data_IF_401885688389
#
_entry.id   IF_401885688389
#
_cell.length_a   1.000
_cell.length_b   1.000
_cell.length_c   1.000
_cell.angle_alpha   90.00
_cell.angle_beta   90.00
_cell.angle_gamma   90.00
#
_symmetry.space_group_name_H-M   'P 1'
#
loop_
_entity.id
_entity.type
_entity.pdbx_description
1 polymer ?
#
# COMPACT_ATOMS: atom_id res chain seq x y z
N UNK A 1 -22.07 9.43 -6.99
CA UNK A 1 -21.26 10.86 -7.07
C UNK A 1 -19.90 10.22 -7.54
N UNK A 2 -19.79 10.63 -9.31
CA UNK A 2 -18.28 10.32 -9.62
C UNK A 2 -17.08 10.91 -8.99
N UNK A 3 -16.14 9.98 -8.26
CA UNK A 3 -15.10 10.20 -7.95
C UNK A 3 -14.03 10.75 -8.98
N UNK A 4 -13.70 11.51 -9.54
CA UNK A 4 -12.69 12.12 -10.24
C UNK A 4 -11.59 12.15 -9.77
N UNK A 5 -10.51 10.78 -9.99
CA UNK A 5 -9.22 10.51 -10.09
C UNK A 5 -8.56 11.46 -10.98
N UNK A 6 -7.25 11.76 -10.31
CA UNK A 6 -5.98 12.57 -11.28
C UNK A 6 -5.37 11.14 -11.47
N UNK A 7 -4.19 11.51 -12.54
CA UNK A 7 -3.90 9.96 -12.70
C UNK A 7 -2.65 10.30 -11.82
N UNK A 8 -1.65 9.10 -11.26
CA UNK A 8 -0.59 9.28 -10.49
C UNK A 8 0.79 9.21 -11.63
N UNK A 9 1.83 10.69 -11.01
CA UNK A 9 2.82 10.33 -12.14
C UNK A 9 3.63 9.66 -11.72
N UNK A 10 3.86 8.69 -10.99
CA UNK A 10 4.26 7.34 -10.83
C UNK A 10 3.67 5.61 -12.06
N UNK A 11 2.48 6.60 -12.87
CA UNK A 11 1.91 5.57 -12.94
C UNK A 11 2.59 5.18 -14.67
N UNK A 12 3.06 4.06 -15.50
CA UNK A 12 3.66 3.66 -16.66
C UNK A 12 2.81 3.13 -17.19
N UNK A 13 2.26 3.44 -18.59
CA UNK A 13 1.32 2.52 -19.48
C UNK A 13 2.02 0.99 -19.65
N UNK A 14 0.84 0.18 -18.53
CA UNK A 14 1.61 -1.26 -19.17
C UNK A 14 3.05 -1.81 -18.28
N UNK A 15 3.59 -0.99 -17.40
CA UNK A 15 4.05 -1.24 -16.16
C UNK A 15 3.19 -0.82 -15.02
N UNK A 16 3.62 -2.57 -13.73
CA UNK A 16 2.81 -1.99 -12.88
C UNK A 16 3.14 -0.79 -11.97
N UNK A 17 2.39 -0.47 -11.04
CA UNK A 17 2.93 0.59 -10.28
C UNK A 17 4.04 -0.51 -8.87
N UNK A 18 5.33 0.14 -8.89
CA UNK A 18 5.55 -1.00 -7.67
C UNK A 18 6.23 0.03 -6.38
N UNK A 19 5.46 -0.03 -5.24
CA UNK A 19 5.59 -0.02 -4.12
C UNK A 19 6.44 -0.49 -3.07
N UNK A 20 7.32 -0.31 -2.60
CA UNK A 20 8.36 -1.14 -1.73
C UNK A 20 9.52 -0.39 -0.89
N UNK A 21 9.56 -1.18 0.39
CA UNK A 21 10.32 -0.84 1.65
C UNK A 21 10.13 -1.72 2.72
N UNK A 22 10.80 -1.26 3.90
CA UNK A 22 10.57 -1.99 5.00
C UNK A 22 8.92 -1.74 5.20
N UNK A 23 9.18 -2.93 6.67
CA UNK A 23 7.65 -2.79 7.20
C UNK A 23 7.74 -1.70 8.30
N UNK A 24 8.67 -1.52 8.86
CA UNK A 24 8.51 -0.46 9.82
C UNK A 24 10.24 0.19 9.28
N UNK A 25 10.45 1.39 9.20
CA UNK A 25 11.92 2.02 9.48
C UNK A 25 12.32 2.08 10.70
N UNK A 26 13.14 1.56 11.48
CA UNK A 26 13.97 0.76 12.61
C UNK A 26 15.35 1.34 13.17
N UNK A 27 16.07 1.85 12.15
CA UNK A 27 16.99 2.63 12.39
C UNK A 27 17.80 3.29 10.80
N UNK A 28 18.58 4.17 10.55
CA UNK A 28 18.58 5.17 9.57
C UNK A 28 19.37 4.49 8.85
N UNK A 29 20.48 3.82 9.32
CA UNK A 29 21.28 2.85 8.24
C UNK A 29 20.61 1.94 7.72
N UNK A 30 19.30 1.20 7.95
CA UNK A 30 18.62 0.10 7.43
C UNK A 30 17.64 0.71 6.53
N UNK A 31 17.26 1.91 7.04
CA UNK A 31 16.51 2.80 6.15
C UNK A 31 17.30 3.01 4.65
N UNK A 32 18.25 3.68 4.98
CA UNK A 32 19.03 3.72 3.80
C UNK A 32 19.94 2.80 2.95
N UNK A 33 19.80 1.70 3.45
CA UNK A 33 20.97 0.97 2.73
C UNK A 33 19.52 -0.39 2.00
N UNK A 34 18.31 -0.32 2.67
CA UNK A 34 17.22 -1.02 2.05
C UNK A 34 16.56 -0.05 0.78
N UNK A 35 16.84 1.48 0.75
CA UNK A 35 15.96 2.17 -0.13
C UNK A 35 17.40 2.08 -1.27
N UNK A 36 18.46 2.59 -0.99
CA UNK A 36 19.13 2.14 -2.29
C UNK A 36 19.81 0.68 -2.92
N UNK A 37 19.50 -0.24 -2.66
CA UNK A 37 19.21 -1.79 -2.82
C UNK A 37 17.97 -1.51 -3.53
N UNK A 38 16.91 -1.48 -3.36
CA UNK A 38 15.74 -1.00 -3.99
C UNK A 38 15.59 0.25 -5.32
N UNK A 39 16.38 1.14 -4.89
CA UNK A 39 16.75 2.28 -6.22
C UNK A 39 17.41 1.28 -7.51
N UNK A 40 18.35 0.21 -7.04
CA UNK A 40 18.80 -0.29 -7.66
C UNK A 40 17.91 -1.04 -9.29
N UNK A 41 17.10 -1.14 -8.94
CA UNK A 41 16.07 -2.15 -9.62
C UNK A 41 15.13 -0.50 -9.88
N UNK A 42 15.41 -0.41 -11.07
CA UNK A 42 14.77 0.46 -11.83
C UNK A 42 12.47 0.26 -11.54
N UNK A 43 12.25 -0.45 -11.65
CA UNK A 43 10.66 -1.19 -11.47
C UNK A 43 9.98 -0.58 -10.41
N UNK A 44 11.29 0.02 -9.22
CA UNK A 44 10.72 0.14 -7.60
C UNK A 44 10.18 1.83 -8.15
N UNK A 45 8.83 2.25 -7.91
CA UNK A 45 8.71 3.61 -8.12
C UNK A 45 8.38 4.79 -7.05
N UNK A 46 8.06 3.82 -5.97
CA UNK A 46 7.75 4.56 -4.37
C UNK A 46 8.82 3.67 -3.34
N UNK A 47 9.56 4.73 -2.59
CA UNK A 47 9.60 3.84 -1.36
C UNK A 47 8.68 3.71 -0.35
N UNK A 48 8.72 2.89 0.56
CA UNK A 48 7.83 2.93 1.44
C UNK A 48 8.51 2.70 2.87
N UNK A 49 7.72 3.25 4.12
CA UNK A 49 8.04 2.65 5.58
C UNK A 49 7.27 3.19 6.80
N UNK A 50 6.71 2.37 7.28
CA UNK A 50 6.22 2.66 8.42
C UNK A 50 7.55 3.29 9.63
N UNK A 51 6.55 4.58 10.40
CA UNK A 51 7.29 5.23 11.14
C UNK A 51 6.19 5.22 12.47
N UNK A 52 5.04 5.35 12.18
CA UNK A 52 4.26 4.64 13.26
C UNK A 52 3.10 3.36 13.24
N UNK A 53 2.91 2.74 14.34
CA UNK A 53 2.94 1.42 13.90
C UNK A 53 1.61 1.12 15.17
N UNK A 54 0.10 1.11 14.32
CA UNK A 54 -0.76 0.71 15.36
C UNK A 54 -0.58 -0.82 15.46
N UNK A 55 -0.39 -1.08 17.12
CA UNK A 55 -0.65 -2.73 17.35
C UNK A 55 -1.75 -2.82 18.80
N UNK A 56 -1.92 -3.90 18.40
CA UNK A 56 -2.73 -5.03 19.30
C UNK A 56 -2.16 -5.08 20.95
N UNK A 57 -1.02 -5.00 20.93
CA UNK A 57 -0.55 -5.55 22.47
C UNK A 57 0.37 -4.30 22.65
N UNK A 58 -0.20 -3.77 23.53
CA UNK A 58 0.56 -2.60 23.97
C UNK A 58 2.45 -3.40 24.44
N UNK A 59 3.22 -2.42 24.13
CA UNK A 59 4.97 -2.82 24.47
C UNK A 59 5.17 -3.46 23.22
N UNK A 60 4.44 -3.69 22.36
CA UNK A 60 5.42 -4.24 20.68
C UNK A 60 5.78 -3.11 20.61
N UNK A 61 6.64 -3.36 19.35
CA UNK A 61 7.23 -1.79 18.85
C UNK A 61 6.15 -1.42 17.92
N UNK A 62 6.07 0.09 18.40
CA UNK A 62 4.91 1.07 17.80
C UNK A 62 5.48 1.83 16.59
N UNK A 63 6.95 1.61 16.38
CA UNK A 63 8.07 2.44 14.88
C UNK A 63 8.71 3.47 16.05
N UNK A 64 9.55 4.32 15.42
CA UNK A 64 10.75 5.72 15.57
C UNK A 64 9.42 6.62 15.69
N UNK A 65 8.88 6.51 15.30
CA UNK A 65 7.90 8.01 15.80
C UNK A 65 8.61 9.06 14.48
N UNK A 66 8.52 10.29 14.88
CA UNK A 66 8.82 11.57 13.71
C UNK A 66 10.45 11.60 13.51
N UNK A 67 11.34 10.62 14.32
CA UNK A 67 12.62 10.89 13.48
C UNK A 67 12.52 10.19 12.46
N UNK A 68 11.94 9.30 12.54
CA UNK A 68 12.01 8.32 11.06
C UNK A 68 11.36 9.35 9.58
N UNK A 69 10.82 10.36 9.89
CA UNK A 69 10.53 11.22 8.34
C UNK A 69 11.96 11.87 8.25
N UNK A 70 13.13 12.37 9.02
CA UNK A 70 14.57 12.75 8.74
C UNK A 70 14.85 11.63 7.73
N UNK A 71 14.87 10.26 7.86
CA UNK A 71 15.59 9.38 7.57
C UNK A 71 14.74 9.19 5.82
N UNK A 72 13.68 9.59 6.38
CA UNK A 72 12.91 9.28 4.42
C UNK A 72 13.00 10.66 3.61
N UNK A 73 13.37 11.98 4.37
CA UNK A 73 13.79 12.88 3.55
C UNK A 73 15.11 12.87 2.80
N UNK A 74 15.94 11.78 3.56
CA UNK A 74 18.01 11.70 3.10
C UNK A 74 17.18 10.65 1.52
N UNK A 75 16.36 9.65 2.30
CA UNK A 75 16.20 8.51 0.60
C UNK A 75 15.57 9.39 -0.20
N UNK A 76 14.33 10.44 -0.12
CA UNK A 76 14.23 11.09 -1.29
C UNK A 76 15.14 12.22 -2.05
N UNK A 77 16.03 12.70 -1.10
CA UNK A 77 16.82 14.06 -1.58
C UNK A 77 18.33 13.08 -2.10
N UNK A 78 18.68 12.10 -1.00
CA UNK A 78 19.65 11.45 -2.03
C UNK A 78 19.78 10.48 -3.03
N UNK A 79 18.71 9.79 -3.24
CA UNK A 79 18.00 8.49 -4.10
C UNK A 79 17.25 9.30 -5.21
N UNK A 80 16.41 10.13 -5.08
CA UNK A 80 15.82 10.92 -5.48
C UNK A 80 13.94 9.99 -6.04
N UNK A 81 13.78 8.77 -4.71
CA UNK A 81 12.81 8.03 -5.01
C UNK A 81 11.73 8.80 -3.93
N UNK A 82 10.56 9.27 -4.65
CA UNK A 82 9.02 9.23 -3.89
C UNK A 82 9.34 8.78 -2.85
N UNK A 83 8.46 8.94 -1.28
CA UNK A 83 8.31 8.56 -0.45
C UNK A 83 7.28 8.63 0.50
N UNK A 84 6.46 7.24 0.79
CA UNK A 84 5.11 6.99 1.70
C UNK A 84 5.44 6.71 2.90
N UNK A 85 4.21 7.22 3.26
CA UNK A 85 4.26 6.49 4.84
C UNK A 85 2.90 6.54 5.45
N UNK A 86 2.50 5.51 6.47
CA UNK A 86 0.84 5.67 7.42
C UNK A 86 1.19 7.03 8.29
N UNK A 87 -0.34 7.20 8.30
CA UNK A 87 -0.70 8.42 8.85
C UNK A 87 -1.94 7.85 9.31
N UNK A 88 -2.51 7.79 10.96
CA UNK A 88 -3.67 7.25 11.52
C UNK A 88 -4.46 8.51 12.24
N UNK A 89 -3.91 9.94 12.39
CA UNK A 89 -4.79 11.49 12.80
C UNK A 89 -3.75 12.46 12.03
N UNK A 90 -4.57 13.60 12.55
CA UNK A 90 -4.02 14.77 12.36
C UNK A 90 -2.72 15.18 12.52
N UNK A 91 -2.15 14.89 14.14
CA UNK A 91 -0.68 15.12 13.89
C UNK A 91 -0.06 14.29 12.95
N UNK A 92 -0.11 13.04 12.99
CA UNK A 92 1.09 12.36 11.65
C UNK A 92 0.44 13.28 10.45
N UNK A 93 -0.54 13.93 9.72
CA UNK A 93 -0.66 14.19 8.83
C UNK A 93 0.47 15.77 8.50
N UNK A 94 0.27 16.71 10.06
CA UNK A 94 1.10 17.62 9.95
C UNK A 94 1.88 17.43 10.12
N UNK A 95 3.09 16.73 10.49
CA UNK A 95 4.01 16.11 10.72
C UNK A 95 4.81 15.18 9.53
N UNK A 96 4.11 14.92 8.52
CA UNK A 96 4.48 14.23 7.23
C UNK A 96 4.55 15.15 6.37
N UNK A 97 3.62 16.26 6.24
CA UNK A 97 3.61 17.32 5.15
C UNK A 97 4.77 18.53 5.47
N UNK A 98 5.12 19.11 6.96
CA UNK A 98 6.59 19.68 7.22
C UNK A 98 7.42 19.05 6.42
N UNK A 99 7.60 17.64 6.93
CA UNK A 99 8.63 16.83 6.51
C UNK A 99 8.69 16.87 4.83
N UNK A 100 7.72 17.23 3.96
CA UNK A 100 7.79 17.06 2.61
C UNK A 100 7.40 16.20 2.28
N UNK A 101 7.19 14.84 2.78
CA UNK A 101 6.65 13.74 2.63
C UNK A 101 5.46 13.58 1.24
N UNK A 102 6.16 12.58 0.31
CA UNK A 102 5.32 12.59 -1.26
C UNK A 102 3.98 11.84 -0.97
N UNK A 103 3.81 11.26 -0.59
CA UNK A 103 2.46 9.94 -0.46
C UNK A 103 2.07 9.62 0.86
N UNK A 104 0.57 9.79 1.17
CA UNK A 104 0.15 9.08 2.47
C UNK A 104 -0.36 8.09 2.35
N UNK A 105 -0.28 7.12 3.27
CA UNK A 105 -1.67 6.11 3.68
C UNK A 105 -2.17 6.07 4.49
N UNK A 106 -3.77 5.46 4.27
CA UNK A 106 -4.47 5.47 5.53
C UNK A 106 -4.50 3.81 5.98
N UNK A 107 -3.90 3.38 6.75
CA UNK A 107 -3.82 2.18 7.07
C UNK A 107 -5.12 1.56 7.89
N UNK A 108 -5.37 0.08 7.61
CA UNK A 108 -6.61 -0.93 7.76
C UNK A 108 -7.34 -0.29 8.84
N UNK A 109 -6.54 -0.37 10.00
CA UNK A 109 -7.39 0.01 11.11
C UNK A 109 -7.87 1.12 11.37
N UNK A 110 -7.19 2.17 10.93
CA UNK A 110 -7.43 3.74 10.41
C UNK A 110 -8.72 3.54 9.44
N UNK A 111 -8.93 2.93 8.30
CA UNK A 111 -10.19 2.94 7.41
C UNK A 111 -11.23 2.65 8.16
N UNK A 112 -10.80 1.71 9.05
CA UNK A 112 -12.33 1.14 9.90
C UNK A 112 -12.52 1.50 10.91
N UNK A 113 -12.52 3.35 10.78
CA UNK A 113 -12.68 4.52 11.79
C UNK A 113 -13.37 5.64 11.63
N UNK A 114 -14.46 5.78 10.75
CA UNK A 114 -15.06 6.72 10.02
C UNK A 114 -14.83 8.48 10.14
N UNK A 115 -14.88 8.58 11.66
CA UNK A 115 -14.45 9.78 12.40
C UNK A 115 -12.87 9.77 12.00
N UNK A 116 -12.15 8.94 12.40
CA UNK A 116 -10.26 9.01 12.02
C UNK A 116 -10.46 9.33 10.80
N UNK A 117 -10.82 8.83 9.75
CA UNK A 117 -10.96 9.24 8.27
C UNK A 117 -11.08 10.54 7.80
N UNK A 118 -12.39 10.93 8.60
CA UNK A 118 -12.53 12.62 8.17
C UNK A 118 -12.10 13.36 9.15
N UNK A 119 -11.35 13.49 10.11
CA UNK A 119 -10.05 14.24 10.87
C UNK A 119 -8.94 14.42 9.66
N UNK A 120 -8.30 12.87 9.17
CA UNK A 120 -7.68 12.79 8.13
C UNK A 120 -7.72 13.90 7.25
N UNK A 121 -9.13 13.53 6.49
CA UNK A 121 -9.59 14.40 5.00
C UNK A 121 -9.66 16.23 5.90
N UNK A 122 -10.13 16.24 6.63
CA UNK A 122 -10.52 17.48 7.16
C UNK A 122 -9.20 18.47 7.45
N UNK A 123 -8.05 17.38 7.87
CA UNK A 123 -6.43 18.33 7.53
C UNK A 123 -6.29 18.50 6.41
N UNK A 124 -6.27 17.24 5.54
CA UNK A 124 -5.96 17.46 3.82
C UNK A 124 -6.27 18.37 3.25
N UNK A 125 -7.49 19.14 3.58
CA UNK A 125 -8.69 19.69 2.74
C UNK A 125 -7.28 21.27 2.25
N UNK A 126 -7.63 21.16 0.93
CA UNK A 126 -7.02 21.99 -0.45
C UNK A 126 -5.53 21.70 -0.66
N UNK A 127 -4.93 20.42 -0.29
CA UNK A 127 -3.83 20.29 -0.92
C UNK A 127 -4.18 19.19 -1.57
N UNK A 128 -2.51 19.11 -2.33
CA UNK A 128 -2.32 18.78 -3.77
C UNK A 128 -1.41 17.41 -2.97
N UNK A 129 -2.14 16.27 -2.41
CA UNK A 129 -0.80 15.21 -2.28
C UNK A 129 -1.74 13.74 -2.10
N UNK A 130 -1.10 13.03 -2.81
CA UNK A 130 -1.54 11.73 -3.08
C UNK A 130 -1.88 10.76 -1.66
N UNK A 131 -3.25 10.22 -1.72
CA UNK A 131 -3.18 9.45 -0.78
C UNK A 131 -3.88 7.94 -1.51
N UNK A 132 -3.23 6.86 -0.50
CA UNK A 132 -3.68 5.58 -0.52
C UNK A 132 -4.35 5.26 0.69
N UNK A 133 -5.88 4.68 0.00
CA UNK A 133 -6.48 3.83 1.40
C UNK A 133 -6.52 2.60 0.94
N UNK A 134 -5.58 1.79 2.75
CA UNK A 134 -6.64 0.12 2.81
C UNK A 134 -7.57 0.06 2.99
N UNK A 135 -8.09 -1.26 2.66
CA UNK A 135 -8.89 -1.37 2.90
C UNK A 135 -9.46 -2.06 4.32
N UNK A 136 -10.68 -1.77 5.21
CA UNK A 136 -10.81 -2.11 6.27
C UNK A 136 -10.73 -2.99 6.67
N UNK A 137 -9.72 -3.84 8.12
CA UNK A 137 -9.93 -4.82 8.36
C UNK A 137 -11.13 -6.10 8.62
N UNK A 138 -11.98 -5.54 8.58
CA UNK A 138 -13.28 -6.51 8.46
C UNK A 138 -13.56 -6.27 6.98
N UNK A 139 -14.26 -7.42 6.62
CA UNK A 139 -14.95 -7.35 4.68
C UNK A 139 -16.06 -6.32 4.61
N UNK A 140 -15.85 -5.01 4.51
CA UNK A 140 -16.81 -4.20 4.38
C UNK A 140 -16.32 -3.16 3.21
N UNK A 141 -16.88 -3.01 2.18
CA UNK A 141 -16.77 -2.61 0.87
C UNK A 141 -17.25 -0.71 0.75
N UNK A 142 -18.55 -1.06 1.92
CA UNK A 142 -19.00 0.37 1.29
C UNK A 142 -18.62 1.26 2.88
N UNK A 143 -17.22 0.85 3.49
CA UNK A 143 -16.96 1.08 4.43
C UNK A 143 -15.72 1.91 3.93
N UNK A 144 -14.72 1.05 2.61
CA UNK A 144 -13.77 1.43 2.15
C UNK A 144 -14.36 2.59 1.43
N UNK A 145 -15.38 2.44 0.26
CA UNK A 145 -15.62 3.71 -0.42
C UNK A 145 -16.21 4.59 0.53
N UNK A 146 -16.63 4.69 1.44
CA UNK A 146 -17.16 6.02 2.37
C UNK A 146 -15.71 6.37 2.77
N UNK A 147 -14.62 6.00 3.46
CA UNK A 147 -13.34 6.50 3.13
C UNK A 147 -12.81 7.30 2.24
N UNK A 148 -12.47 6.39 0.97
CA UNK A 148 -12.42 7.11 -0.20
C UNK A 148 -12.96 8.40 -0.72
N UNK A 149 -14.62 8.11 -0.43
CA UNK A 149 -15.94 9.34 -0.34
C UNK A 149 -14.82 10.82 0.69
N UNK A 150 -14.74 10.59 1.52
CA UNK A 150 -14.41 11.53 2.46
C UNK A 150 -13.15 12.67 2.03
N UNK A 151 -12.03 11.56 1.42
CA UNK A 151 -11.01 12.41 0.74
C UNK A 151 -11.34 13.37 -0.27
N UNK A 152 -12.20 12.78 -1.41
CA UNK A 152 -12.81 13.21 -2.50
C UNK A 152 -13.35 14.71 -2.33
N UNK A 153 -14.03 14.27 -1.20
CA UNK A 153 -15.43 15.53 -0.73
C UNK A 153 -14.20 16.96 -0.01
N UNK A 154 -13.25 16.22 0.66
CA UNK A 154 -12.20 17.65 0.84
C UNK A 154 -11.10 18.13 -0.05
N UNK A 155 -11.41 16.87 -1.72
CA UNK A 155 -10.69 18.28 -2.52
C UNK A 155 -9.11 17.34 -3.02
N UNK A 156 -8.99 16.26 -2.51
CA UNK A 156 -8.16 15.52 -3.12
C UNK A 156 -8.08 14.49 -3.91
N UNK A 157 -7.65 14.62 -5.02
CA UNK A 157 -8.06 14.24 -6.32
C UNK A 157 -7.29 13.25 -6.55
N UNK A 158 -6.05 12.78 -6.04
CA UNK A 158 -5.31 11.51 -6.46
C UNK A 158 -5.19 10.43 -4.65
N UNK A 159 -6.48 9.72 -5.27
CA UNK A 159 -6.98 8.42 -3.94
C UNK A 159 -6.27 7.11 -4.97
N UNK A 160 -5.86 6.38 -4.11
CA UNK A 160 -5.88 4.97 -4.65
C UNK A 160 -6.35 3.82 -3.50
N UNK A 161 -6.74 2.97 -3.82
CA UNK A 161 -7.03 1.93 -3.19
C UNK A 161 -6.00 0.64 -2.58
N UNK A 162 -5.60 0.31 -1.42
CA UNK A 162 -4.81 -0.83 -1.77
C UNK A 162 -5.58 -1.55 -0.46
N UNK A 163 -5.38 -2.88 -1.44
CA UNK A 163 -5.88 -4.37 -1.24
C UNK A 163 -5.05 -4.70 -0.31
N UNK A 164 -5.39 -5.14 0.88
CA UNK A 164 -4.60 -6.03 2.03
C UNK A 164 -4.92 -7.40 2.55
N UNK A 165 -6.59 -7.46 2.13
CA UNK A 165 -7.34 -8.38 2.89
C UNK A 165 -7.51 -8.70 3.86
N UNK A 166 -8.45 -9.15 4.66
CA UNK A 166 -9.76 -8.86 5.52
C UNK A 166 -8.81 -9.78 7.16
N UNK A 167 -9.64 -9.69 7.95
CA UNK A 167 -9.49 -10.52 8.91
C UNK A 167 -10.52 -11.63 9.03
N UNK A 168 -9.85 -12.90 9.44
CA UNK A 168 -11.00 -14.45 9.40
C UNK A 168 -10.39 -14.79 10.71
N UNK A 169 -11.72 -15.51 10.71
CA UNK A 169 -11.66 -16.31 12.26
C UNK A 169 -10.79 -17.52 12.63
N UNK A 170 -11.14 -18.52 11.05
CA UNK A 170 -10.66 -19.56 10.45
C UNK A 170 -9.24 -19.32 10.20
N UNK A 171 -8.05 -20.70 10.89
CA UNK A 171 -6.70 -20.46 10.51
C UNK A 171 -6.64 -20.92 8.58
N UNK A 172 -6.14 -19.96 7.78
CA UNK A 172 -5.49 -20.20 6.87
C UNK A 172 -4.32 -19.99 6.09
N UNK A 173 -3.61 -20.70 5.27
CA UNK A 173 -2.49 -20.35 4.32
C UNK A 173 -2.16 -18.90 4.61
N UNK A 174 -3.20 -18.13 4.63
CA UNK A 174 -3.37 -16.56 4.88
C UNK A 174 -3.24 -16.22 6.00
N UNK A 175 -2.75 -14.58 6.02
CA UNK A 175 -2.60 -14.08 7.26
C UNK A 175 -3.60 -13.17 7.43
N UNK A 176 -4.22 -13.02 6.15
CA UNK A 176 -5.70 -12.06 5.89
C UNK A 176 -6.22 -12.62 4.63
N UNK A 177 -7.59 -13.22 4.70
CA UNK A 177 -8.47 -13.66 3.85
C UNK A 177 -8.12 -12.63 2.87
N UNK A 178 -7.68 -13.00 1.26
CA UNK A 178 -8.12 -12.00 0.19
C UNK A 178 -8.97 -11.57 -0.37
N UNK A 179 -9.95 -12.26 -0.32
CA UNK A 179 -11.38 -11.82 -0.15
C UNK A 179 -11.94 -11.14 -1.56
N UNK A 180 -11.24 -11.31 -2.50
CA UNK A 180 -11.21 -10.99 -3.99
C UNK A 180 -12.19 -10.21 -4.49
N UNK A 181 -13.36 -10.94 -4.06
CA UNK A 181 -15.36 -10.29 -4.51
C UNK A 181 -14.95 -9.01 -3.84
N UNK A 182 -14.42 -8.41 -2.93
CA UNK A 182 -14.14 -6.87 -2.04
C UNK A 182 -13.80 -6.11 -3.40
N UNK A 183 -12.74 -6.56 -3.72
CA UNK A 183 -12.38 -5.54 -5.23
C UNK A 183 -13.05 -5.47 -6.25
N UNK A 184 -13.66 -6.49 -6.57
CA UNK A 184 -14.37 -6.91 -7.61
C UNK A 184 -15.46 -5.79 -7.99
N UNK A 185 -16.05 -5.80 -6.52
CA UNK A 185 -17.34 -5.06 -6.19
C UNK A 185 -16.62 -3.78 -5.79
N UNK A 186 -15.75 -3.15 -5.70
CA UNK A 186 -15.04 -1.81 -5.49
C UNK A 186 -15.12 -1.26 -7.04
N UNK A 187 -14.32 -1.91 -8.40
CA UNK A 187 -14.08 -2.02 -9.08
C UNK A 187 -15.32 -1.41 -9.81
N UNK A 188 -16.34 -2.28 -9.31
CA UNK A 188 -17.80 -1.66 -10.43
C UNK A 188 -17.94 -0.62 -9.96
N UNK A 189 -18.24 -0.25 -8.69
CA UNK A 189 -18.51 1.19 -8.01
C UNK A 189 -17.44 2.56 -8.50
N UNK A 190 -16.22 2.09 -8.92
CA UNK A 190 -15.06 3.29 -8.53
C UNK A 190 -13.88 2.51 -9.63
N UNK A 191 -15.08 2.14 -11.00
CA UNK A 191 -14.08 1.93 -12.31
C UNK A 191 -12.68 2.44 -12.73
N UNK A 192 -12.21 3.84 -12.27
CA UNK A 192 -11.28 4.46 -12.36
C UNK A 192 -10.68 4.80 -11.46
N UNK A 193 -10.53 3.90 -10.17
CA UNK A 193 -9.44 4.35 -9.17
C UNK A 193 -8.22 3.50 -9.15
N UNK A 194 -7.44 3.99 -8.86
CA UNK A 194 -6.05 3.15 -8.33
C UNK A 194 -5.82 2.09 -7.70
N UNK A 195 -5.77 0.87 -8.07
CA UNK A 195 -6.04 0.04 -7.52
C UNK A 195 -4.47 -0.76 -7.35
N UNK A 196 -4.38 -1.29 -5.98
CA UNK A 196 -2.62 -1.63 -5.64
C UNK A 196 -2.99 -2.79 -4.50
N UNK A 197 -2.31 -3.73 -4.96
CA UNK A 197 -2.34 -5.67 -3.85
C UNK A 197 -1.52 -4.84 -3.24
N UNK A 198 -1.79 -5.22 -1.29
CA UNK A 198 -0.68 -5.16 -0.60
C UNK A 198 -0.50 -6.95 -0.09
N UNK A 199 0.36 -7.86 -1.28
CA UNK A 199 0.38 -9.08 -1.11
C UNK A 199 1.16 -9.46 0.23
N UNK A 200 1.50 -8.58 0.96
CA UNK A 200 3.01 -9.24 1.94
C UNK A 200 2.09 -9.26 3.45
N UNK A 201 1.04 -8.12 3.45
CA UNK A 201 -0.24 -8.46 4.37
C UNK A 201 -1.24 -9.36 3.92
N UNK A 202 -1.76 -9.60 3.00
CA UNK A 202 -2.23 -11.04 2.58
C UNK A 202 -1.38 -12.26 3.01
N UNK A 203 -0.28 -12.51 2.84
CA UNK A 203 0.54 -13.47 2.84
C UNK A 203 0.82 -14.03 3.96
N UNK A 204 0.64 -13.14 4.88
CA UNK A 204 1.97 -13.16 5.58
C UNK A 204 2.92 -14.21 6.00
N UNK A 205 3.56 -14.39 5.18
CA UNK A 205 4.60 -15.42 4.31
C UNK A 205 5.33 -14.85 3.16
N UNK A 206 6.78 -15.13 3.23
CA UNK A 206 7.26 -14.64 1.82
C UNK A 206 6.93 -15.53 0.75
N UNK A 207 6.96 -16.88 0.79
CA UNK A 207 6.64 -18.15 -0.11
C UNK A 207 5.63 -17.62 -1.03
N UNK A 208 4.37 -17.17 -0.30
CA UNK A 208 3.08 -16.93 -0.76
C UNK A 208 3.02 -15.30 -1.77
N UNK A 209 3.83 -14.41 -1.49
CA UNK A 209 4.14 -13.51 -1.98
C UNK A 209 3.87 -12.85 -3.95
N UNK A 210 4.97 -14.18 -4.27
CA UNK A 210 4.49 -13.65 -5.87
C UNK A 210 3.09 -14.49 -6.12
N UNK A 211 2.55 -15.40 -5.57
CA UNK A 211 1.29 -16.33 -5.85
C UNK A 211 0.42 -15.52 -6.31
N UNK A 212 0.25 -14.60 -4.18
CA UNK A 212 -1.13 -13.97 -4.30
C UNK A 212 -0.66 -12.16 -5.53
N UNK A 213 0.40 -12.06 -5.54
CA UNK A 213 1.03 -10.69 -6.52
C UNK A 213 0.40 -11.09 -8.01
N UNK A 214 0.59 -12.37 -8.28
CA UNK A 214 0.25 -12.89 -9.57
C UNK A 214 -1.18 -12.96 -9.99
N UNK A 215 -1.88 -12.95 -8.79
CA UNK A 215 -3.73 -13.10 -8.95
C UNK A 215 -3.67 -11.95 -8.88
N UNK A 216 -3.22 -10.79 -8.20
CA UNK A 216 -3.52 -9.41 -8.31
C UNK A 216 -3.10 -9.04 -9.73
N UNK A 217 -2.10 -9.33 -10.39
CA UNK A 217 -2.26 -8.86 -12.05
C UNK A 217 -2.57 -9.55 -12.93
N UNK A 218 -3.41 -10.48 -12.63
CA UNK A 218 -4.69 -11.59 -13.34
C UNK A 218 -5.66 -10.50 -13.21
N UNK A 219 -5.80 -10.40 -12.27
CA UNK A 219 -7.66 -9.16 -11.65
C UNK A 219 -7.22 -8.14 -12.40
N UNK A 220 -6.13 -6.91 -12.89
CA UNK A 220 -6.17 -6.27 -13.80
C UNK A 220 -5.63 -5.03 -12.35
N UNK A 221 -4.76 -5.36 -11.46
CA UNK A 221 -4.76 -4.46 -10.09
C UNK A 221 -3.34 -3.24 -10.94
N UNK A 222 -3.35 -2.10 -10.95
CA UNK A 222 -2.38 -1.33 -11.33
C UNK A 222 -0.84 -1.40 -10.75
N UNK A 223 -0.79 -1.93 -9.33
CA UNK A 223 0.36 -1.86 -8.75
C UNK A 223 0.59 -3.22 -7.40
N UNK A 224 1.56 -3.04 -7.12
CA UNK A 224 2.00 -3.64 -5.76
C UNK A 224 2.73 -3.20 -4.85
N UNK A 225 1.93 -3.05 -3.29
CA UNK A 225 3.06 -2.50 -2.20
C UNK A 225 3.79 -3.66 -1.52
N UNK A 226 4.88 -4.32 -1.70
CA UNK A 226 5.55 -4.95 -1.27
C UNK A 226 6.49 -4.30 -0.04
N UNK A 227 6.28 -5.47 1.18
CA UNK A 227 7.42 -5.42 2.39
C UNK A 227 8.92 -5.80 1.82
N UNK A 228 9.39 -4.97 1.69
CA UNK A 228 11.42 -5.36 1.30
C UNK A 228 12.08 -4.80 2.54
N UNK A 229 13.01 -5.62 3.01
CA UNK A 229 14.04 -4.73 4.31
C UNK A 229 15.13 -5.80 3.95
N UNK A 230 16.04 -5.01 3.98
CA UNK A 230 17.69 -5.20 4.29
C UNK A 230 17.85 -6.71 3.93
N UNK A 231 17.36 -6.99 5.54
CA UNK A 231 17.27 -7.76 6.71
C UNK A 231 16.48 -8.12 7.48
N UNK A 232 15.31 -9.79 6.62
CA UNK A 232 14.19 -9.01 7.07
C UNK A 232 14.26 -10.17 8.35
N UNK A 233 14.69 -11.26 8.29
CA UNK A 233 15.19 -12.06 9.30
C UNK A 233 15.38 -12.09 11.03
N UNK A 234 15.82 -10.20 10.71
CA UNK A 234 16.39 -9.55 12.16
C UNK A 234 15.30 -8.07 11.95
N UNK A 235 14.13 -8.05 11.67
CA UNK A 235 13.70 -6.68 11.16
C UNK A 235 12.35 -7.18 12.80
N UNK A 236 12.36 -5.95 13.03
CA UNK A 236 11.89 -5.25 14.45
C UNK A 236 10.34 -5.73 14.30
N UNK A 237 9.28 -5.87 13.18
CA UNK A 237 8.27 -5.80 12.70
C UNK A 237 8.49 -6.78 11.36
N UNK A 238 6.86 -7.89 11.28
CA UNK A 238 6.38 -8.41 10.43
C UNK A 238 7.30 -9.56 9.65
N UNK A 239 8.35 -10.13 10.21
CA UNK A 239 9.32 -10.79 9.65
C UNK A 239 9.39 -11.63 8.54
N UNK A 240 8.03 -12.45 9.04
CA UNK A 240 8.32 -13.77 7.88
C UNK A 240 7.24 -13.40 6.74
N UNK A 241 6.97 -12.44 6.63
CA UNK A 241 6.41 -11.53 5.48
C UNK A 241 7.41 -10.65 4.23
N UNK A 242 8.12 -10.01 5.10
CA UNK A 242 9.26 -9.16 4.70
C UNK A 242 10.08 -9.77 3.37
N UNK A 243 10.62 -9.24 2.22
CA UNK A 243 11.45 -10.04 1.15
C UNK A 243 12.79 -9.43 1.63
N UNK A 244 13.52 -9.99 0.99
CA UNK A 244 14.87 -9.17 0.50
C UNK A 244 14.71 -8.07 -0.77
N UNK A 245 15.69 -7.04 -0.96
CA UNK A 245 15.97 -6.64 -2.35
C UNK A 245 15.76 -7.38 -3.40
N UNK A 246 16.32 -8.41 -3.80
CA UNK A 246 17.31 -9.75 -4.16
C UNK A 246 16.02 -10.49 -4.30
N UNK A 247 15.25 -10.95 -3.40
CA UNK A 247 13.68 -12.06 -3.27
C UNK A 247 12.93 -10.78 -4.29
N UNK A 248 13.03 -9.46 -3.89
CA UNK A 248 11.43 -8.57 -4.60
C UNK A 248 12.13 -8.63 -6.27
N UNK A 249 13.37 -8.53 -6.80
CA UNK A 249 13.65 -8.05 -8.09
C UNK A 249 12.70 -10.40 -8.52
N UNK A 250 13.63 -11.13 -8.19
CA UNK A 250 13.22 -12.52 -8.48
C UNK A 250 11.44 -12.27 -8.18
N UNK A 251 10.72 -11.75 -7.56
CA UNK A 251 9.65 -11.95 -7.90
C UNK A 251 8.69 -11.33 -8.79
N UNK A 252 9.40 -9.64 -9.33
CA UNK A 252 8.73 -8.74 -10.04
C UNK A 252 9.43 -9.58 -11.96
N UNK A 253 10.79 -10.50 -11.69
CA UNK A 253 10.81 -10.99 -12.74
C UNK A 253 10.12 -12.06 -13.09
N UNK A 254 9.43 -12.88 -12.14
CA UNK A 254 8.25 -13.79 -12.80
C UNK A 254 7.05 -13.63 -12.89
N UNK A 255 7.09 -12.60 -12.51
CA UNK A 255 5.38 -11.40 -12.67
C UNK A 255 5.04 -11.63 -14.28
N UNK A 256 3.80 -12.10 -14.44
CA UNK A 256 3.18 -12.07 -16.01
C UNK A 256 2.09 -10.60 -16.16
N UNK A 257 2.98 -9.74 -16.47
CA UNK A 257 1.72 -8.67 -16.69
C UNK A 257 0.47 -8.33 -17.71
N UNK A 258 -0.47 -9.07 -17.87
CA UNK A 258 -1.16 -8.74 -19.27
C UNK A 258 -1.31 -7.75 -19.37
N UNK A 259 -1.19 -7.11 -20.99
CA UNK A 259 -1.63 -5.86 -21.91
C UNK A 259 -2.71 -6.25 -21.76
N UNK A 260 -3.87 -5.22 -21.62
CA UNK A 260 -5.62 -4.99 -21.51
C UNK A 260 -6.22 -5.90 -22.27
N UNK A 261 -6.85 -6.81 -21.96
CA UNK A 261 -7.91 -8.02 -22.25
C UNK A 261 -8.28 -7.64 -23.88
N UNK A 262 -7.68 -8.16 -24.47
CA UNK A 262 -8.32 -8.02 -26.54
C UNK A 262 -9.94 -7.74 -26.33
N UNK A 263 -10.70 -6.95 -26.58
CA UNK A 263 -11.62 -6.41 -27.19
C UNK A 263 -12.67 -7.81 -27.26
N UNK A 264 -13.57 -8.52 -26.24
CA UNK A 264 -14.47 -9.54 -27.22
C UNK A 264 -14.11 -10.97 -25.88
N UNK A 265 -13.28 -10.71 -24.64
CA UNK A 265 -13.28 -12.52 -24.53
C UNK A 265 -14.03 -11.53 -23.01
N UNK A 266 -15.27 -12.46 -22.90
CA UNK A 266 -16.20 -12.61 -21.82
C UNK A 266 -15.59 -13.23 -20.67
N UNK A 267 -15.02 -12.44 -19.89
CA UNK A 267 -14.54 -12.80 -18.34
C UNK A 267 -15.55 -14.03 -18.11
N UNK A 268 -15.30 -15.55 -17.69
CA UNK A 268 -16.13 -16.78 -17.57
C UNK A 268 -15.76 -16.63 -15.70
N UNK A 269 -17.08 -17.12 -15.49
CA UNK A 269 -17.62 -16.50 -13.56
C UNK A 269 -16.17 -17.24 -13.00
N UNK A 270 -15.91 -16.88 -11.60
CA UNK A 270 -14.35 -17.16 -11.05
C UNK A 270 -14.97 -18.55 -10.09
N UNK A 271 -16.37 -18.95 -10.25
CA UNK A 271 -16.84 -20.23 -10.08
C UNK A 271 -16.05 -21.90 -11.39
N UNK A 272 -16.02 -21.38 -12.26
CA UNK A 272 -15.36 -22.14 -13.08
C UNK A 272 -13.63 -22.32 -12.89
N UNK A 273 -13.38 -21.21 -11.96
CA UNK A 273 -11.37 -21.76 -11.56
C UNK A 273 -11.39 -22.30 -10.19
#
# INVERSE_FOLDING_TARGET
>A
MLIKTEAWPQLKKNEPLIIAGPCSAETEEQVMQTAKELKSDNRVNIYRAGIWKPRTKPGSFEGVGSIGLAWLQRVKNELGMPVAIEVANVKHVCEALKAGIDILWIGARTTANPFAVQEIADALKGLDIPVLVKNPVNPDVALWIGAIERLSKAGITRIGAVHRGVSQFEKSSFRNNPEWQMVIELREQLPDILLINDPSHISGNRELIHKVSQTAMDLNFDGLMIEAHINPDNAWSDVAQQVTPEQLVSILDRLIVRAETPEGIELKSIDEL
#
